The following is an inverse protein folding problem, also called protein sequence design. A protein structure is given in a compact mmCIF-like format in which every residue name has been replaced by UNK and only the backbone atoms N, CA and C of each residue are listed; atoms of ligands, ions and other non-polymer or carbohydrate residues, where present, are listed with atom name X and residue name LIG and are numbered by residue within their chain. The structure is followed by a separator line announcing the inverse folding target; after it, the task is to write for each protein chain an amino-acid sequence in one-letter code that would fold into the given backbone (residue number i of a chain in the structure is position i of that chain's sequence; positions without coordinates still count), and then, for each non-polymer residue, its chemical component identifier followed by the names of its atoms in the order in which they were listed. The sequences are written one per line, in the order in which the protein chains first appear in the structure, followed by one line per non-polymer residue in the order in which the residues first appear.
data_IF_535066961244
#
_entry.id   IF_535066961244
#
_cell.length_a   1.000
_cell.length_b   1.000
_cell.length_c   1.000
_cell.angle_alpha   90.00
_cell.angle_beta   90.00
_cell.angle_gamma   90.00
#
_symmetry.space_group_name_H-M   'P 1'
#
loop_
_entity.id
_entity.type
_entity.pdbx_description
1 polymer ?
#
# COMPACT_ATOMS: atom_id res chain seq x y z
N UNK A 1 30.82 -23.93 4.08
CA UNK A 1 29.90 -22.79 3.24
C UNK A 1 29.13 -22.27 3.75
N UNK A 2 28.69 -21.17 4.73
CA UNK A 2 27.34 -20.59 5.23
C UNK A 2 27.02 -19.16 4.41
N UNK A 3 26.08 -19.10 3.40
CA UNK A 3 25.84 -18.67 2.82
C UNK A 3 23.99 -19.31 1.77
N UNK A 4 23.15 -18.97 2.46
CA UNK A 4 21.65 -18.81 2.04
C UNK A 4 20.61 -17.94 3.13
N UNK A 5 20.34 -17.82 4.17
CA UNK A 5 19.51 -17.85 4.85
C UNK A 5 19.07 -16.12 4.89
N UNK A 6 19.85 -15.11 4.00
CA UNK A 6 19.14 -14.21 4.11
C UNK A 6 18.32 -13.31 3.01
N UNK A 7 18.16 -13.95 2.35
CA UNK A 7 17.05 -13.46 0.70
C UNK A 7 16.25 -13.18 1.53
N UNK A 8 15.21 -14.40 2.18
CA UNK A 8 14.04 -14.35 2.06
C UNK A 8 13.36 -12.64 3.19
N UNK A 9 13.87 -12.05 3.09
CA UNK A 9 13.59 -10.92 4.07
C UNK A 9 13.54 -9.42 3.19
N UNK A 10 13.80 -9.62 1.61
CA UNK A 10 14.14 -7.85 1.46
C UNK A 10 12.56 -7.71 0.70
N UNK A 11 11.45 -8.50 0.29
CA UNK A 11 10.15 -7.75 -0.40
C UNK A 11 9.20 -7.04 0.92
N UNK A 12 9.05 -5.91 0.57
CA UNK A 12 8.27 -5.10 1.17
C UNK A 12 6.72 -5.16 0.95
N UNK A 13 5.66 -5.32 1.88
CA UNK A 13 3.88 -5.24 1.57
C UNK A 13 3.89 -4.09 0.26
N UNK A 14 4.53 -3.01 0.46
CA UNK A 14 4.55 -1.58 -0.09
C UNK A 14 4.81 -2.17 -1.76
N UNK A 15 5.88 -3.02 -1.78
CA UNK A 15 6.16 -3.70 -3.48
C UNK A 15 5.47 -4.42 -3.83
N UNK A 16 5.01 -5.19 -3.06
CA UNK A 16 4.14 -6.33 -3.56
C UNK A 16 2.35 -5.36 -4.13
N UNK A 17 2.16 -4.15 -2.97
CA UNK A 17 0.73 -3.42 -3.88
C UNK A 17 1.30 -2.34 -5.09
N UNK A 18 2.40 -2.09 -4.97
CA UNK A 18 3.25 -1.52 -6.00
C UNK A 18 2.80 -2.13 -7.62
N UNK A 19 3.23 -3.66 -7.20
CA UNK A 19 3.29 -4.32 -8.35
C UNK A 19 1.89 -4.31 -9.01
N UNK A 20 0.58 -4.84 -7.84
CA UNK A 20 -0.40 -4.95 -8.19
C UNK A 20 -1.21 -3.38 -8.93
N UNK A 21 -1.00 -2.39 -8.02
CA UNK A 21 -1.52 -1.04 -8.90
C UNK A 21 -1.07 -0.76 -10.19
N UNK A 22 0.10 -0.62 -10.86
CA UNK A 22 0.35 -0.93 -11.65
C UNK A 22 0.17 -2.10 -12.88
N UNK A 23 0.27 -2.99 -12.30
CA UNK A 23 -0.47 -3.83 -13.22
C UNK A 23 -1.95 -3.70 -13.38
N UNK A 24 -3.00 -3.25 -12.93
CA UNK A 24 -4.44 -2.80 -12.90
C UNK A 24 -4.37 -1.78 -13.50
N UNK A 25 -3.99 -0.40 -13.27
CA UNK A 25 -3.56 0.61 -14.64
C UNK A 25 -2.90 0.11 -15.58
N UNK A 26 -2.09 -0.52 -15.49
CA UNK A 26 -1.80 -1.00 -17.06
C UNK A 26 -3.58 -1.63 -17.84
N UNK A 27 -3.63 -2.27 -17.24
CA UNK A 27 -4.89 -3.60 -17.78
C UNK A 27 -5.99 -2.16 -18.36
N UNK A 28 -6.40 -1.10 -17.44
CA UNK A 28 -7.04 -0.02 -17.92
C UNK A 28 -6.56 1.05 -18.84
N UNK A 29 -5.30 1.12 -18.94
CA UNK A 29 -4.47 1.76 -20.03
C UNK A 29 -4.47 1.33 -21.27
N UNK A 30 -4.39 0.02 -21.63
CA UNK A 30 -4.82 -0.67 -22.96
C UNK A 30 -5.82 -0.52 -23.43
N UNK A 31 -7.01 -0.54 -22.77
CA UNK A 31 -8.35 -0.07 -23.34
C UNK A 31 -8.15 1.22 -23.70
N UNK A 32 -8.14 1.95 -23.33
CA UNK A 32 -7.95 3.07 -23.35
C UNK A 32 -6.96 3.30 -24.71
N UNK A 33 -5.95 3.11 -25.10
CA UNK A 33 -4.68 2.83 -26.09
C UNK A 33 -5.24 2.48 -27.15
N UNK A 34 -5.88 1.32 -27.27
CA UNK A 34 -6.21 0.16 -28.19
C UNK A 34 -8.07 1.46 -28.89
N UNK A 35 -8.57 1.88 -28.39
CA UNK A 35 -9.48 2.74 -28.35
C UNK A 35 -8.54 4.04 -29.61
N UNK A 36 -7.53 4.29 -28.79
CA UNK A 36 -7.60 5.70 -30.36
C UNK A 36 -6.45 5.16 -30.54
N UNK A 37 -5.75 4.02 -30.95
CA UNK A 37 -4.98 3.52 -32.39
C UNK A 37 -5.92 2.92 -33.07
N UNK A 38 -7.16 2.61 -32.84
CA UNK A 38 -8.74 1.89 -33.89
C UNK A 38 -8.98 3.41 -34.55
N UNK A 39 -8.30 4.74 -34.38
CA UNK A 39 -9.05 5.76 -35.10
C UNK A 39 -8.12 6.05 -36.67
N UNK A 40 -8.50 6.35 -37.61
CA UNK A 40 -7.62 6.02 -38.85
C UNK A 40 -6.54 7.30 -39.12
N UNK A 41 -7.34 8.55 -38.41
CA UNK A 41 -7.11 10.04 -38.12
C UNK A 41 -6.90 10.81 -36.66
N UNK A 42 -6.24 10.87 -36.03
CA UNK A 42 -5.76 11.80 -35.21
C UNK A 42 -5.48 12.95 -35.15
N UNK A 43 -6.22 13.61 -34.34
CA UNK A 43 -5.65 15.49 -34.15
C UNK A 43 -4.68 15.13 -33.38
N UNK A 44 -3.58 16.48 -33.75
CA UNK A 44 -2.73 17.06 -32.59
C UNK A 44 -3.02 16.58 -30.76
N UNK A 45 -3.93 17.22 -30.83
CA UNK A 45 -3.73 17.03 -28.92
C UNK A 45 -4.67 15.21 -28.82
N UNK A 46 -4.85 14.63 -29.76
CA UNK A 46 -5.32 13.12 -29.61
C UNK A 46 -3.68 12.26 -29.73
N UNK A 47 -2.98 12.80 -30.49
CA UNK A 47 -1.60 12.42 -30.80
C UNK A 47 -0.99 12.95 -29.39
N UNK A 48 -0.85 13.75 -28.88
CA UNK A 48 -0.61 14.03 -27.93
C UNK A 48 -0.64 13.80 -26.33
N UNK A 49 -1.89 12.82 -26.32
CA UNK A 49 -2.75 12.33 -25.42
C UNK A 49 -2.10 11.18 -25.67
N UNK A 50 -1.91 10.10 -26.63
CA UNK A 50 -2.17 8.86 -27.20
C UNK A 50 0.04 9.00 -26.36
N UNK A 51 0.91 9.91 -26.88
CA UNK A 51 1.95 9.74 -26.48
C UNK A 51 2.02 9.89 -25.15
N UNK A 52 1.13 10.58 -24.03
CA UNK A 52 1.18 10.45 -23.09
C UNK A 52 0.77 8.95 -22.18
N UNK A 53 -0.18 8.90 -22.58
CA UNK A 53 -0.51 7.18 -22.42
C UNK A 53 0.25 6.32 -22.87
N UNK A 54 0.90 6.32 -23.67
CA UNK A 54 2.12 5.60 -23.81
C UNK A 54 3.61 5.60 -22.86
N UNK A 55 3.92 6.83 -23.29
CA UNK A 55 4.97 7.08 -21.97
C UNK A 55 4.25 6.88 -20.19
N UNK A 56 3.12 6.71 -19.59
CA UNK A 56 2.75 6.07 -18.80
C UNK A 56 2.52 4.42 -18.69
N UNK A 57 2.44 3.95 -19.65
CA UNK A 57 2.27 2.74 -20.19
C UNK A 57 4.00 1.90 -20.02
N UNK A 58 4.64 2.76 -20.90
CA UNK A 58 6.19 2.19 -20.30
C UNK A 58 6.96 2.31 -19.07
N UNK A 59 6.87 3.04 -18.37
CA UNK A 59 6.89 3.75 -16.98
C UNK A 59 6.43 2.74 -15.85
N UNK A 60 4.86 2.17 -15.82
CA UNK A 60 3.92 0.91 -15.07
C UNK A 60 5.12 -0.23 -15.44
N UNK A 61 5.56 -0.15 -16.99
CA UNK A 61 6.44 -2.03 -17.57
C UNK A 61 7.97 -1.96 -16.25
N UNK A 62 8.30 -0.51 -16.59
CA UNK A 62 9.68 -0.49 -15.82
C UNK A 62 9.20 -0.58 -14.61
N UNK A 63 8.41 -0.19 -13.86
CA UNK A 63 7.86 -0.19 -12.35
C UNK A 63 7.69 -1.68 -11.93
N UNK A 64 6.44 -2.36 -12.71
CA UNK A 64 6.39 -3.94 -12.49
C UNK A 64 7.37 -4.72 -12.42
N UNK A 65 8.65 -4.75 -13.44
CA UNK A 65 9.51 -5.17 -13.43
C UNK A 65 10.52 -5.34 -12.56
N UNK A 66 10.95 -3.83 -12.05
CA UNK A 66 11.42 -3.70 -10.70
C UNK A 66 11.17 -3.96 -9.72
N UNK A 67 9.51 -4.31 -8.90
CA UNK A 67 8.45 -4.85 -8.28
C UNK A 67 8.52 -6.34 -8.10
N UNK A 68 9.10 -7.05 -9.72
CA UNK A 68 8.97 -8.41 -9.69
C UNK A 68 10.34 -8.95 -9.37
N UNK A 69 11.49 -8.37 -9.47
CA UNK A 69 12.62 -8.37 -9.64
C UNK A 69 12.85 -8.64 -8.09
N UNK A 70 12.03 -7.63 -7.11
CA UNK A 70 12.12 -7.70 -5.61
C UNK A 70 11.32 -8.97 -5.06
N UNK A 71 10.31 -9.60 -5.50
CA UNK A 71 9.46 -10.29 -5.46
C UNK A 71 9.77 -11.56 -5.81
N UNK A 72 11.12 -12.19 -5.22
CA UNK A 72 11.47 -13.16 -5.52
C UNK A 72 11.13 -14.85 -5.69
N UNK A 73 9.94 -15.14 -5.76
CA UNK A 73 8.97 -15.97 -5.67
C UNK A 73 8.17 -15.91 -6.84
N UNK A 74 7.92 -16.70 -7.99
CA UNK A 74 6.91 -16.88 -8.78
C UNK A 74 5.66 -17.99 -8.44
N UNK A 75 6.06 -18.84 -7.53
CA UNK A 75 4.86 -19.48 -6.81
C UNK A 75 4.59 -19.15 -5.37
N UNK A 76 2.60 -19.09 -5.65
CA UNK A 76 2.01 -18.62 -4.58
C UNK A 76 2.22 -19.60 -3.93
N UNK A 77 2.28 -20.90 -3.23
CA UNK A 77 2.54 -21.62 -2.22
C UNK A 77 3.93 -21.16 -1.61
N UNK A 78 5.49 -20.52 -2.51
CA UNK A 78 6.28 -20.28 -1.40
C UNK A 78 6.34 -18.46 -1.07
N UNK A 79 5.07 -18.11 -1.45
CA UNK A 79 5.21 -16.79 -0.92
C UNK A 79 5.02 -16.78 0.93
N UNK A 80 5.76 -15.53 1.03
CA UNK A 80 5.42 -15.11 2.48
C UNK A 80 3.93 -14.91 2.60
N UNK A 81 3.30 -15.09 4.21
CA UNK A 81 2.22 -15.00 4.25
C UNK A 81 1.58 -13.28 4.04
N UNK A 82 2.41 -12.61 4.74
CA UNK A 82 2.30 -11.23 4.64
C UNK A 82 2.15 -10.84 3.50
N UNK A 83 2.69 -11.48 2.32
CA UNK A 83 2.82 -11.17 0.68
C UNK A 83 1.45 -11.36 0.34
N UNK A 84 1.02 -12.59 0.32
CA UNK A 84 -0.24 -13.41 0.11
C UNK A 84 -1.29 -12.86 0.58
N UNK A 85 -1.02 -11.93 2.18
CA UNK A 85 -2.18 -10.60 2.50
C UNK A 85 -2.53 -9.93 1.48
N UNK A 86 -1.49 -9.34 1.05
CA UNK A 86 -1.33 -8.12 0.44
C UNK A 86 -2.38 -8.30 -0.86
N UNK A 87 -1.88 -9.80 -1.93
CA UNK A 87 -2.71 -10.03 -3.16
C UNK A 87 -4.09 -10.31 -2.77
N UNK A 88 -4.75 -10.95 -1.62
CA UNK A 88 -5.82 -10.95 -1.17
C UNK A 88 -6.62 -10.02 -0.92
N UNK A 89 -6.03 -9.14 0.41
CA UNK A 89 -6.57 -7.43 0.15
C UNK A 89 -7.21 -6.81 -1.25
N UNK A 90 -6.09 -6.66 -1.50
CA UNK A 90 -5.94 -6.04 -2.99
C UNK A 90 -6.97 -6.73 -4.06
N UNK A 91 -7.02 -7.99 -3.82
CA UNK A 91 -8.32 -8.64 -5.07
C UNK A 91 -9.24 -8.20 -4.57
N UNK A 92 -9.77 -8.16 -3.28
CA UNK A 92 -11.30 -7.97 -2.48
C UNK A 92 -10.95 -5.82 -2.98
N UNK A 93 -10.08 -5.37 -3.09
CA UNK A 93 -10.25 -4.30 -2.84
C UNK A 93 -10.31 -3.74 -4.54
N UNK A 94 -10.11 -4.36 -5.38
CA UNK A 94 -10.39 -4.29 -7.08
C UNK A 94 -11.88 -4.66 -7.28
N UNK A 95 -12.67 -4.87 -6.21
CA UNK A 95 -14.23 -4.72 -6.70
C UNK A 95 -14.74 -3.91 -6.64
N UNK A 96 -15.65 -3.46 -7.56
CA UNK A 96 -16.20 -1.97 -7.73
C UNK A 96 -17.07 -1.79 -6.47
N UNK A 97 -17.52 -2.74 -5.53
CA UNK A 97 -18.61 -1.94 -4.46
C UNK A 97 -17.23 -2.32 -2.49
N UNK A 98 -15.91 -2.65 -3.50
CA UNK A 98 -14.66 -2.85 -2.01
C UNK A 98 -14.72 -1.44 -1.41
N UNK A 99 -14.90 -1.47 -0.05
CA UNK A 99 -14.50 -0.55 0.62
C UNK A 99 -13.27 -0.61 1.97
N UNK A 100 -12.50 0.28 1.63
CA UNK A 100 -11.53 0.20 3.23
C UNK A 100 -12.04 0.17 4.33
N UNK A 101 -11.92 -0.69 5.31
CA UNK A 101 -12.13 -0.17 6.64
C UNK A 101 -10.99 -0.16 7.88
N UNK A 102 -11.12 0.85 8.61
CA UNK A 102 -10.15 0.74 9.48
C UNK A 102 -11.19 0.71 10.71
N UNK A 103 -10.92 -0.37 12.04
CA UNK A 103 -11.65 -0.29 13.06
C UNK A 103 -10.99 -0.51 14.40
N UNK A 104 -10.89 0.43 14.87
CA UNK A 104 -10.50 -0.07 16.12
C UNK A 104 -11.46 -0.73 17.19
N UNK A 105 -10.55 -1.20 17.94
CA UNK A 105 -11.46 -2.39 19.08
C UNK A 105 -11.58 -1.87 20.42
N UNK A 106 -13.03 -2.29 21.13
CA UNK A 106 -12.76 -1.73 22.88
C UNK A 106 -12.04 -2.88 23.08
N UNK A 107 -11.75 -2.29 24.40
CA UNK A 107 -11.38 -3.19 25.43
C UNK A 107 -12.02 -4.88 25.52
N UNK A 108 -13.03 -5.16 25.77
CA UNK A 108 -13.55 -5.98 25.82
C UNK A 108 -13.84 -6.99 24.75
N UNK A 109 -13.82 -6.66 23.44
CA UNK A 109 -13.19 -7.37 22.32
C UNK A 109 -11.62 -7.51 22.04
N UNK A 110 -10.92 -6.33 22.32
CA UNK A 110 -9.51 -6.66 22.27
C UNK A 110 -9.09 -8.13 23.18
N UNK A 111 -9.47 -8.00 24.30
CA UNK A 111 -8.93 -8.64 25.52
C UNK A 111 -10.04 -10.11 25.01
N UNK A 112 -11.42 -10.41 24.28
CA UNK A 112 -11.66 -11.93 23.52
C UNK A 112 -11.33 -11.96 22.15
N UNK A 113 -10.37 -11.42 21.89
CA UNK A 113 -9.82 -11.90 20.61
C UNK A 113 -8.54 -12.05 21.11
N UNK A 114 -7.69 -11.69 22.00
CA UNK A 114 -6.36 -12.01 22.45
C UNK A 114 -6.68 -13.53 23.14
N UNK A 115 -7.70 -13.77 23.54
CA UNK A 115 -7.82 -15.07 24.11
C UNK A 115 -8.76 -15.89 23.50
N UNK A 116 -8.72 -15.42 22.54
CA UNK A 116 -9.35 -17.22 21.49
C UNK A 116 -8.77 -17.91 21.12
N UNK A 117 -9.20 -19.03 21.08
CA UNK A 117 -8.44 -20.24 21.42
C UNK A 117 -8.12 -20.71 19.87
N UNK A 118 -8.85 -20.38 18.89
CA UNK A 118 -8.93 -20.09 17.28
C UNK A 118 -7.82 -19.11 16.95
N UNK A 119 -7.64 -18.25 17.61
CA UNK A 119 -6.40 -17.48 17.11
C UNK A 119 -7.63 -16.19 16.91
N UNK A 120 -6.58 -14.65 17.08
CA UNK A 120 -7.06 -13.58 17.25
C UNK A 120 -7.92 -13.00 15.84
N UNK A 121 -7.04 -13.11 14.39
CA UNK A 121 -8.08 -12.98 13.50
C UNK A 121 -8.63 -13.69 13.14
N UNK A 122 -9.31 -14.62 13.41
CA UNK A 122 -10.29 -16.12 13.48
C UNK A 122 -11.36 -14.97 14.12
N UNK A 123 -11.50 -15.07 15.34
CA UNK A 123 -12.19 -14.22 16.37
C UNK A 123 -12.63 -13.12 15.61
N UNK A 124 -12.26 -12.36 14.93
CA UNK A 124 -12.34 -10.87 14.25
C UNK A 124 -12.78 -11.05 13.03
N UNK A 125 -12.62 -12.48 12.11
CA UNK A 125 -13.40 -12.73 11.20
C UNK A 125 -14.79 -13.19 11.39
N UNK A 126 -14.87 -13.97 12.53
CA UNK A 126 -16.54 -14.42 12.52
C UNK A 126 -17.21 -13.07 12.41
N UNK A 127 -16.80 -12.32 13.89
CA UNK A 127 -17.64 -11.17 13.89
C UNK A 127 -17.62 -10.11 12.76
N UNK A 128 -16.81 -9.97 11.68
CA UNK A 128 -16.91 -9.44 10.14
C UNK A 128 -18.31 -10.19 9.48
N UNK A 129 -18.15 -11.41 9.56
CA UNK A 129 -18.82 -11.95 8.52
C UNK A 129 -20.59 -12.08 9.46
N UNK A 130 -21.01 -11.93 10.88
CA UNK A 130 -21.88 -11.48 11.25
C UNK A 130 -22.36 -10.20 10.89
N UNK A 131 -21.15 -9.23 11.13
CA UNK A 131 -21.75 -8.24 10.41
C UNK A 131 -22.28 -7.86 8.77
N UNK A 132 -21.44 -8.72 7.75
CA UNK A 132 -22.02 -8.87 6.62
C UNK A 132 -22.92 -9.92 6.11
N UNK A 133 -23.08 -10.52 6.75
CA UNK A 133 -24.17 -11.40 6.01
C UNK A 133 -25.25 -11.25 6.22
N UNK A 134 -26.01 -10.24 7.02
CA UNK A 134 -27.57 -9.98 7.00
C UNK A 134 -28.01 -9.11 5.37
N UNK A 135 -26.75 -8.69 4.75
CA UNK A 135 -26.90 -7.47 3.85
C UNK A 135 -27.27 -8.00 2.67
N UNK A 136 -27.21 -9.37 2.56
CA UNK A 136 -27.07 -10.35 0.92
C UNK A 136 -25.42 -10.53 0.36
N UNK A 137 -24.64 -9.50 1.22
CA UNK A 137 -23.15 -9.12 0.75
C UNK A 137 -22.32 -10.49 1.12
N UNK A 138 -21.25 -10.28 -0.27
CA UNK A 138 -20.74 -11.20 -0.71
C UNK A 138 -20.31 -11.41 0.44
N UNK A 139 -19.04 -13.36 0.55
CA UNK A 139 -18.41 -13.73 1.44
C UNK A 139 -16.89 -13.26 0.95
N UNK A 140 -16.67 -12.13 0.46
CA UNK A 140 -15.14 -11.50 0.17
C UNK A 140 -15.36 -10.30 1.37
N UNK A 141 -13.93 -10.57 1.86
CA UNK A 141 -13.60 -9.87 2.96
C UNK A 141 -12.34 -10.48 3.14
N UNK A 142 -10.87 -9.23 3.66
CA UNK A 142 -10.19 -10.02 3.97
C UNK A 142 -9.59 -8.74 5.12
N UNK A 143 -8.74 -8.72 6.26
CA UNK A 143 -8.32 -8.46 7.02
C UNK A 143 -7.06 -8.13 8.01
N UNK A 144 -6.45 -7.57 8.20
CA UNK A 144 -5.47 -7.37 8.88
C UNK A 144 -5.28 -6.83 10.69
N UNK A 145 -4.85 -7.84 11.37
CA UNK A 145 -5.26 -7.14 13.10
C UNK A 145 -3.62 -6.47 13.20
N UNK A 146 -3.66 -5.52 13.73
CA UNK A 146 -2.58 -4.69 13.58
C UNK A 146 -2.61 -4.37 15.53
N UNK A 147 -1.56 -4.71 16.19
CA UNK A 147 -1.24 -4.03 17.63
C UNK A 147 -0.62 -2.77 17.65
N UNK A 148 -1.48 -1.40 17.74
CA UNK A 148 -0.49 -0.42 17.49
C UNK A 148 0.38 0.12 18.89
N UNK A 149 1.58 -0.61 19.26
CA UNK A 149 2.42 -0.59 20.75
C UNK A 149 2.76 1.09 20.69
N UNK A 150 2.97 2.09 19.86
CA UNK A 150 2.98 3.28 20.00
C UNK A 150 1.86 4.26 20.73
N UNK A 151 0.39 3.17 20.90
CA UNK A 151 -0.73 4.21 21.56
C UNK A 151 -0.68 4.34 22.91
N UNK A 152 -0.02 5.59 23.20
CA UNK A 152 -0.79 5.93 24.28
C UNK A 152 -2.36 6.64 24.94
N UNK A 153 -2.73 5.90 26.11
CA UNK A 153 -4.32 5.91 26.31
C UNK A 153 -5.32 5.00 26.79
N UNK A 154 -6.51 5.47 27.05
CA UNK A 154 -7.46 4.67 27.57
C UNK A 154 -7.93 3.60 26.67
N UNK A 155 -7.76 3.72 25.39
CA UNK A 155 -8.45 2.23 24.42
C UNK A 155 -7.61 1.24 23.98
N UNK A 156 -7.66 0.25 23.73
CA UNK A 156 -6.83 -0.96 23.88
C UNK A 156 -6.04 -0.60 22.10
N UNK A 157 -4.97 -0.79 22.55
CA UNK A 157 -3.96 -1.02 20.76
C UNK A 157 -4.16 -1.71 19.99
N UNK A 158 -4.70 -2.78 20.03
CA UNK A 158 -5.71 -3.52 19.05
C UNK A 158 -6.60 -2.92 17.88
N UNK A 159 -6.31 -2.78 16.70
CA UNK A 159 -7.07 -2.87 15.77
C UNK A 159 -6.78 -3.20 14.11
N UNK A 160 -8.35 -3.07 13.61
CA UNK A 160 -8.21 -4.10 12.01
C UNK A 160 -7.67 -3.15 11.32
N UNK A 161 -7.13 -3.46 9.53
CA UNK A 161 -7.22 -2.49 8.61
C UNK A 161 -7.91 -3.92 7.86
N UNK A 162 -8.72 -3.77 6.95
CA UNK A 162 -9.54 -4.27 6.32
C UNK A 162 -9.98 -4.13 5.31
N UNK A 163 -10.67 -5.16 3.64
CA UNK A 163 -11.58 -4.82 2.59
C UNK A 163 -12.60 -5.82 2.28
N UNK A 164 -13.69 -4.88 2.59
CA UNK A 164 -14.99 -5.65 2.17
C UNK A 164 -15.74 -5.51 1.03
N UNK A 165 -16.46 -6.12 0.40
CA UNK A 165 -17.44 -6.36 -0.64
C UNK A 165 -18.76 -5.40 0.16
N UNK A 166 -19.09 -4.40 0.09
CA UNK A 166 -20.35 -3.81 0.90
C UNK A 166 -20.84 -2.98 -0.20
N UNK A 167 -22.67 -3.11 -0.62
CA UNK A 167 -23.30 -2.61 -1.84
C UNK A 167 -23.26 -1.30 -0.93
N UNK A 168 -23.21 -0.17 -2.00
CA UNK A 168 -22.83 1.35 -1.44
C UNK A 168 -24.53 2.32 -0.38
N UNK A 169 -25.33 1.51 -0.82
CA UNK A 169 -26.85 1.70 0.50
C UNK A 169 -26.53 1.25 1.53
N UNK A 170 -25.84 0.17 1.89
CA UNK A 170 -25.68 -0.02 2.86
C UNK A 170 -24.43 0.04 3.79
N UNK A 171 -23.60 1.09 3.89
CA UNK A 171 -22.79 1.90 3.72
C UNK A 171 -22.65 2.24 5.53
N UNK A 172 -23.48 2.94 5.72
CA UNK A 172 -24.14 3.29 6.51
C UNK A 172 -24.65 2.40 7.84
N UNK A 173 -25.68 1.68 7.32
CA UNK A 173 -25.39 0.35 7.89
C UNK A 173 -24.56 -0.76 8.68
N UNK A 174 -23.44 -0.75 7.33
CA UNK A 174 -22.15 -1.53 7.73
C UNK A 174 -21.36 -0.77 9.23
N UNK A 175 -21.24 0.66 8.79
CA UNK A 175 -20.44 1.42 9.57
C UNK A 175 -21.28 1.07 10.86
N UNK A 176 -22.27 1.45 11.36
CA UNK A 176 -22.98 1.03 12.55
C UNK A 176 -22.93 -0.08 13.45
N UNK A 177 -23.07 -1.31 12.02
CA UNK A 177 -22.95 -2.64 12.82
C UNK A 177 -21.34 -2.93 13.59
N UNK A 178 -20.66 -2.06 12.72
CA UNK A 178 -19.10 -2.44 12.85
C UNK A 178 -18.86 -1.70 14.08
N UNK A 179 -19.23 -0.64 14.25
CA UNK A 179 -18.98 0.18 15.23
C UNK A 179 -19.46 -0.46 17.07
N UNK A 180 -21.01 -0.95 17.06
CA UNK A 180 -21.81 -1.69 17.94
C UNK A 180 -21.03 -3.52 18.35
N UNK A 181 -20.61 -3.86 17.07
CA UNK A 181 -20.00 -5.15 17.25
C UNK A 181 -18.28 -5.08 17.47
N UNK A 182 -17.64 -4.17 17.77
CA UNK A 182 -15.87 -3.96 17.32
C UNK A 182 -16.19 -2.94 18.90
N UNK A 183 -16.35 -1.68 18.75
CA UNK A 183 -16.13 -0.52 19.12
C UNK A 183 -17.48 0.04 20.14
N UNK A 184 -17.57 -0.77 20.97
CA UNK A 184 -19.25 -0.13 21.45
C UNK A 184 -19.04 0.74 22.75
N UNK A 185 -17.80 0.78 23.45
CA UNK A 185 -16.88 1.28 24.48
C UNK A 185 -15.88 1.98 24.11
N UNK A 186 -15.51 2.30 23.11
CA UNK A 186 -14.23 2.71 22.44
C UNK A 186 -14.63 4.70 22.53
N UNK A 187 -13.74 5.13 23.25
CA UNK A 187 -13.94 6.58 23.16
C UNK A 187 -12.67 7.44 21.81
N UNK A 188 -13.08 7.62 21.20
CA UNK A 188 -13.29 8.44 20.03
C UNK A 188 -12.26 10.35 20.38
N UNK A 189 -11.26 9.81 20.34
CA UNK A 189 -10.69 11.58 20.64
C UNK A 189 -9.36 11.92 20.02
N UNK A 190 -9.37 13.16 19.96
CA UNK A 190 -8.55 13.86 18.69
C UNK A 190 -8.86 13.74 17.17
N UNK A 191 -9.99 13.07 16.69
CA UNK A 191 -10.28 12.69 15.47
C UNK A 191 -9.85 10.63 15.34
N UNK A 192 -9.48 10.30 15.89
CA UNK A 192 -9.37 8.98 16.20
C UNK A 192 -10.85 8.49 16.44
N UNK A 193 -10.95 8.38 15.51
CA UNK A 193 -12.97 7.20 14.91
C UNK A 193 -12.41 5.84 15.95
N UNK A 194 -13.34 5.67 15.84
CA UNK A 194 -13.86 4.04 16.42
C UNK A 194 -14.10 3.11 14.96
N UNK A 195 -14.80 3.44 13.77
CA UNK A 195 -14.99 3.33 12.78
C UNK A 195 -14.48 4.26 11.04
N UNK A 196 -13.57 3.68 10.38
CA UNK A 196 -13.48 4.74 9.09
C UNK A 196 -13.65 3.32 8.10
N UNK A 197 -14.68 3.91 7.51
CA UNK A 197 -14.58 3.19 6.07
C UNK A 197 -15.08 4.55 5.14
N UNK A 198 -13.63 3.69 3.87
CA UNK A 198 -13.42 5.11 2.38
C UNK A 198 -13.71 3.92 1.13
N UNK A 199 -14.00 4.98 0.51
CA UNK A 199 -13.46 4.60 -1.10
C UNK A 199 -12.60 3.63 -1.25
N UNK A 200 -12.22 2.65 -1.85
CA UNK A 200 -10.73 2.43 -2.48
C UNK A 200 -10.45 2.76 -4.20
N UNK A 201 -9.36 3.32 -4.41
CA UNK A 201 -8.89 4.48 -5.12
C UNK A 201 -7.47 3.25 -6.14
N UNK A 202 -6.49 3.49 -4.69
CA UNK A 202 -5.66 2.22 -4.94
C UNK A 202 -5.64 0.96 -3.99
N UNK A 203 -6.22 0.41 -4.88
CA UNK A 203 -6.10 -1.63 -4.18
C UNK A 203 -4.86 -1.91 -3.54
N UNK A 204 -4.11 -1.92 -4.05
CA UNK A 204 -2.70 -2.23 -3.66
C UNK A 204 -1.71 -1.69 -2.80
N UNK A 205 -1.81 -0.29 -3.06
CA UNK A 205 -1.70 0.65 -1.82
C UNK A 205 -2.04 0.66 -0.64
N UNK A 206 -3.37 0.18 -0.18
CA UNK A 206 -4.38 0.08 0.29
C UNK A 206 -3.96 -1.20 1.14
N UNK A 207 -4.06 -2.06 0.64
CA UNK A 207 -3.42 -3.60 1.05
C UNK A 207 -1.86 -3.75 1.28
N UNK A 208 -0.90 -2.86 0.61
CA UNK A 208 0.54 -2.75 1.84
C UNK A 208 0.48 -1.95 2.41
N UNK A 209 -0.72 -1.24 2.92
CA UNK A 209 -0.45 -0.23 3.98
C UNK A 209 -0.88 -1.37 5.28
N UNK A 210 -1.99 -1.74 4.78
CA UNK A 210 -2.24 -3.02 5.78
C UNK A 210 -1.24 -3.78 6.70
N UNK A 211 -0.79 -4.22 5.52
CA UNK A 211 0.05 -5.27 5.34
C UNK A 211 1.30 -4.79 6.22
N UNK A 212 1.51 -3.70 6.51
CA UNK A 212 2.58 -2.91 6.71
C UNK A 212 3.85 -3.73 8.07
N UNK A 213 2.86 -4.14 9.05
CA UNK A 213 3.35 -4.39 10.37
C UNK A 213 3.03 -6.32 10.41
N UNK A 214 2.66 -7.17 9.40
CA UNK A 214 2.93 -8.24 9.50
C UNK A 214 4.38 -9.01 9.19
N UNK A 215 5.17 -7.99 8.76
CA UNK A 215 6.42 -8.07 8.92
C UNK A 215 7.23 -8.11 10.62
N UNK A 216 7.05 -7.31 11.70
CA UNK A 216 7.19 -7.10 12.39
C UNK A 216 6.75 -8.44 13.14
N UNK A 217 7.69 -9.16 13.73
CA UNK A 217 7.66 -10.54 14.40
C UNK A 217 7.02 -10.02 16.06
N UNK A 218 7.24 -9.09 16.49
CA UNK A 218 6.85 -8.55 17.87
C UNK A 218 5.61 -7.76 17.81
N UNK A 219 4.31 -8.02 17.70
CA UNK A 219 3.25 -8.22 17.19
C UNK A 219 2.41 -8.27 18.74
N UNK A 220 2.82 -9.20 19.52
CA UNK A 220 1.91 -9.82 20.63
C UNK A 220 0.69 -10.34 20.00
N UNK A 221 0.50 -10.77 18.57
CA UNK A 221 -0.74 -11.45 18.20
C UNK A 221 -0.31 -12.44 17.30
N UNK A 222 -0.84 -13.79 18.03
CA UNK A 222 -0.51 -14.82 17.27
C UNK A 222 -0.72 -15.10 15.73
N UNK A 223 -2.23 -15.25 15.02
CA UNK A 223 -3.00 -14.72 14.28
C UNK A 223 -3.25 -13.28 13.73
N UNK A 224 -2.81 -12.73 12.56
CA UNK A 224 -2.73 -11.90 12.66
C UNK A 224 -3.80 -10.80 11.71
N UNK A 225 -3.86 -12.74 10.44
CA UNK A 225 -4.51 -11.93 9.40
C UNK A 225 -5.93 -13.52 8.85
N UNK A 226 -6.65 -12.34 8.49
CA UNK A 226 -8.07 -12.98 8.00
C UNK A 226 -8.43 -12.78 6.94
N UNK A 227 -9.45 -13.94 5.65
CA UNK A 227 -9.50 -13.64 4.87
C UNK A 227 -10.59 -14.86 4.57
N UNK A 228 -11.93 -14.73 3.86
CA UNK A 228 -12.47 -15.26 3.27
C UNK A 228 -11.88 -16.16 2.32
N UNK A 229 -12.41 -17.75 2.22
CA UNK A 229 -12.48 -18.50 0.93
C UNK A 229 -11.91 -17.99 -0.17
N UNK A 230 -12.89 -17.14 -1.06
CA UNK A 230 -13.25 -16.34 -1.91
C UNK A 230 -12.19 -15.22 -2.05
N UNK A 231 -11.90 -14.51 -0.88
CA UNK A 231 -10.35 -13.44 -0.92
C UNK A 231 -9.57 -14.31 -1.05
N UNK A 232 -9.19 -15.37 -0.76
CA UNK A 232 -7.95 -16.12 -0.87
C UNK A 232 -7.80 -16.76 -2.17
N UNK A 233 -8.65 -17.36 -2.75
CA UNK A 233 -8.81 -17.58 -4.15
C UNK A 233 -8.50 -16.16 -5.41
N UNK A 234 -9.27 -15.31 -5.04
CA UNK A 234 -9.04 -14.52 -5.84
C UNK A 234 -7.68 -13.55 -5.77
N UNK A 235 -6.99 -13.55 -4.46
CA UNK A 235 -5.97 -13.20 -3.97
C UNK A 235 -4.71 -14.15 -4.78
N UNK A 236 -4.37 -15.59 -4.82
CA UNK A 236 -3.98 -16.00 -5.81
C UNK A 236 -3.93 -16.46 -7.03
N UNK A 237 -5.09 -15.40 -7.99
CA UNK A 237 -5.40 -15.63 -9.06
C UNK A 237 -4.64 -14.05 -9.89
N UNK A 238 -4.83 -13.20 -8.35
CA UNK A 238 -4.30 -11.73 -8.99
C UNK A 238 -2.75 -11.70 -9.16
N UNK A 239 -2.29 -12.93 -7.63
CA UNK A 239 -1.03 -13.04 -7.63
C UNK A 239 -0.30 -13.63 -9.79
N UNK A 240 -1.18 -14.77 -9.73
CA UNK A 240 -0.71 -15.61 -10.89
C UNK A 240 -0.61 -14.58 -12.21
N UNK A 241 -1.40 -13.95 -12.15
CA UNK A 241 -1.93 -12.69 -13.14
C UNK A 241 -0.43 -11.35 -13.40
N UNK A 242 -0.95 -10.72 -12.22
CA UNK A 242 -0.16 -10.04 -12.17
C UNK A 242 1.84 -9.96 -12.29
N UNK A 243 1.55 -11.08 -12.06
CA UNK A 243 3.19 -12.00 -11.98
C UNK A 243 3.59 -12.64 -13.42
N UNK A 244 2.71 -12.91 -13.75
CA UNK A 244 2.79 -13.78 -15.50
C UNK A 244 2.40 -12.67 -16.32
N UNK A 245 1.94 -11.41 -16.25
CA UNK A 245 2.15 -10.27 -16.89
C UNK A 245 3.31 -8.95 -17.08
N UNK A 246 3.91 -9.27 -15.45
CA UNK A 246 5.11 -8.58 -15.57
C UNK A 246 7.02 -9.20 -15.95
N UNK A 247 6.32 -10.81 -16.36
CA UNK A 247 7.13 -11.36 -16.87
C UNK A 247 6.94 -11.47 -18.57
N UNK A 248 6.19 -10.83 -18.88
CA UNK A 248 6.29 -11.20 -20.07
C UNK A 248 6.24 -10.07 -20.71
N UNK A 249 6.25 -8.41 -20.13
CA UNK A 249 6.87 -7.25 -20.52
C UNK A 249 8.43 -7.40 -21.18
N UNK A 250 8.69 -6.24 -21.87
CA UNK A 250 10.27 -6.63 -21.98
C UNK A 250 10.86 -5.56 -20.97
N UNK A 251 12.21 -6.13 -21.70
CA UNK A 251 13.68 -5.51 -20.62
C UNK A 251 13.63 -4.08 -20.12
N UNK A 252 13.66 -4.25 -18.50
CA UNK A 252 13.96 -2.69 -18.23
C UNK A 252 14.63 -1.49 -19.12
N UNK A 253 15.82 -2.00 -19.86
CA UNK A 253 16.54 -1.23 -20.57
C UNK A 253 16.08 -1.23 -21.97
N UNK A 254 15.19 -1.81 -22.75
CA UNK A 254 14.27 -1.39 -24.04
C UNK A 254 12.99 -0.52 -23.57
N UNK A 255 12.10 -0.70 -22.49
CA UNK A 255 11.68 -0.15 -22.24
C UNK A 255 11.73 1.54 -22.16
N UNK A 256 13.09 1.53 -21.47
CA UNK A 256 13.94 3.22 -21.01
C UNK A 256 14.38 3.44 -22.38
N UNK A 257 14.71 2.76 -23.49
CA UNK A 257 15.36 3.31 -24.74
C UNK A 257 13.89 3.92 -25.54
N UNK A 258 12.58 3.08 -25.32
CA UNK A 258 11.44 3.66 -26.22
C UNK A 258 10.82 4.81 -25.37
N UNK A 259 11.08 4.95 -23.77
CA UNK A 259 10.65 5.74 -23.03
C UNK A 259 11.68 7.31 -23.75
N UNK A 260 12.99 6.71 -23.33
CA UNK A 260 13.81 8.25 -24.06
C UNK A 260 13.31 8.80 -25.72
N UNK A 261 12.95 8.01 -26.74
CA UNK A 261 12.53 8.08 -28.21
C UNK A 261 11.37 9.31 -28.10
N UNK A 262 10.39 8.56 -26.97
CA UNK A 262 9.25 10.05 -27.07
C UNK A 262 8.84 10.79 -25.91
N UNK A 263 10.32 10.73 -25.22
CA UNK A 263 10.33 12.21 -24.60
C UNK A 263 11.73 13.07 -24.74
N UNK A 264 12.08 12.42 -25.72
CA UNK A 264 13.83 13.19 -26.52
C UNK A 264 12.64 14.50 -27.51
N UNK A 265 12.70 15.82 -26.57
CA UNK A 265 12.35 16.89 -27.50
C UNK A 265 13.26 17.08 -28.63
N UNK A 266 12.25 16.83 -29.82
CA UNK A 266 12.54 17.44 -31.20
C UNK A 266 13.50 18.72 -30.90
N UNK A 267 14.04 18.96 -30.44
CA UNK A 267 14.88 20.23 -30.46
C UNK A 267 16.13 20.32 -31.60
N UNK A 268 16.03 20.92 -32.97
CA UNK A 268 16.34 20.85 -33.67
C UNK A 268 17.28 22.42 -33.29
N UNK A 269 17.79 22.76 -32.05
CA UNK A 269 18.38 24.07 -31.07
C UNK A 269 19.04 22.97 -30.49
N UNK A 270 20.44 23.94 -30.16
CA UNK A 270 21.01 23.31 -28.78
C UNK A 270 20.42 23.96 -27.74
N UNK A 271 20.20 23.60 -26.76
CA UNK A 271 19.68 23.48 -25.27
C UNK A 271 20.71 24.87 -25.20
N UNK A 272 19.78 26.06 -24.99
CA UNK A 272 20.89 27.55 -24.57
C UNK A 272 21.82 26.73 -23.17
N UNK A 273 22.89 27.75 -23.19
CA UNK A 273 23.70 27.04 -21.75
C UNK A 273 22.68 27.39 -20.44
N UNK A 274 22.22 28.26 -20.68
CA UNK A 274 21.60 28.81 -19.32
C UNK A 274 20.28 27.74 -18.99
N UNK A 275 19.98 26.90 -20.09
CA UNK A 275 18.83 25.77 -19.53
C UNK A 275 20.19 24.83 -19.27
N UNK A 276 20.82 24.08 -19.20
CA UNK A 276 21.92 23.34 -19.14
C UNK A 276 22.21 23.17 -17.83
N UNK A 277 22.66 25.19 -17.30
CA UNK A 277 23.16 25.16 -16.02
C UNK A 277 22.18 24.96 -15.10
N UNK A 278 20.87 25.31 -15.71
CA UNK A 278 19.60 24.94 -14.33
C UNK A 278 19.28 23.60 -14.35
N UNK A 279 19.57 22.57 -15.41
CA UNK A 279 19.26 21.56 -15.17
C UNK A 279 20.63 21.07 -14.25
N UNK A 280 21.44 21.63 -14.63
CA UNK A 280 22.69 20.68 -13.47
C UNK A 280 22.67 21.63 -11.98
N UNK A 281 22.33 22.63 -12.05
CA UNK A 281 22.12 23.33 -10.83
C UNK A 281 20.93 22.35 -10.30
N UNK A 282 19.82 21.94 -10.79
CA UNK A 282 18.98 21.54 -10.06
C UNK A 282 19.23 19.60 -9.80
N UNK A 283 19.98 19.13 -10.14
CA UNK A 283 20.46 18.09 -10.26
C UNK A 283 21.86 17.96 -9.22
N UNK A 284 22.60 19.05 -8.95
CA UNK A 284 23.23 19.26 -7.67
C UNK A 284 22.63 19.62 -6.66
N UNK A 285 21.39 20.27 -6.47
CA UNK A 285 20.79 20.23 -5.55
C UNK A 285 20.12 19.29 -4.95
N UNK A 286 19.44 18.13 -5.72
CA UNK A 286 18.83 17.08 -5.25
C UNK A 286 19.64 16.21 -4.45
N UNK A 287 21.16 16.01 -5.25
CA UNK A 287 22.06 14.97 -4.58
C UNK A 287 22.73 16.28 -3.16
N UNK A 288 22.52 17.07 -3.16
CA UNK A 288 22.71 17.94 -1.80
C UNK A 288 21.79 17.50 -0.85
N UNK A 289 20.73 17.87 -1.26
CA UNK A 289 19.19 17.32 -0.25
C UNK A 289 19.02 16.07 0.02
N UNK A 290 19.74 14.78 -0.70
CA UNK A 290 20.00 13.43 -0.65
C UNK A 290 20.92 13.14 0.16
N UNK A 291 22.50 13.76 -0.07
CA UNK A 291 23.60 14.06 0.96
C UNK A 291 23.46 14.48 2.53
N UNK A 292 22.24 15.26 2.52
CA UNK A 292 21.46 15.76 3.93
C UNK A 292 20.75 15.20 4.56
N UNK A 293 20.16 14.05 3.94
CA UNK A 293 18.88 13.18 4.24
C UNK A 293 19.73 12.30 5.21
N UNK A 294 20.45 11.80 3.92
CA UNK A 294 21.20 10.21 4.79
C UNK A 294 22.44 10.38 5.86
N UNK A 295 23.13 12.00 5.83
CA UNK A 295 23.69 12.55 6.85
C UNK A 295 23.35 12.58 8.15
N UNK A 296 21.90 13.58 8.36
CA UNK A 296 20.74 13.55 8.97
C UNK A 296 20.40 12.07 9.86
N UNK A 297 19.92 11.33 8.90
CA UNK A 297 19.21 10.08 9.37
C UNK A 297 20.46 8.93 10.21
N UNK A 298 21.73 9.02 9.49
CA UNK A 298 22.81 8.64 10.49
C UNK A 298 23.54 8.83 11.49
N UNK A 299 23.08 10.49 12.10
CA UNK A 299 23.34 11.07 13.55
C UNK A 299 22.16 11.02 14.18
N UNK A 300 20.77 10.58 13.79
CA UNK A 300 19.98 10.15 14.41
C UNK A 300 19.63 8.81 15.23
N UNK A 301 20.48 8.18 14.07
CA UNK A 301 20.85 7.01 14.80
C UNK A 301 21.71 6.25 15.43
N UNK A 302 22.70 7.36 15.56
CA UNK A 302 23.89 7.34 16.33
C UNK A 302 23.50 7.48 17.97
N UNK A 303 22.51 9.03 18.03
CA UNK A 303 22.18 9.63 18.63
C UNK A 303 21.25 8.90 19.65
N UNK A 304 20.30 7.74 19.01
CA UNK A 304 19.49 7.18 19.66
C UNK A 304 20.23 5.91 19.82
N UNK A 305 21.30 5.58 19.23
CA UNK A 305 22.10 4.35 20.11
C UNK A 305 22.64 4.75 21.19
N UNK A 306 23.56 5.87 21.28
CA UNK A 306 24.81 6.32 22.84
C UNK A 306 23.82 6.64 23.71
N UNK A 307 22.72 7.66 23.17
CA UNK A 307 21.91 8.15 24.14
C UNK A 307 20.06 8.10 23.89
N UNK A 308 19.20 7.43 23.90
CA UNK A 308 18.21 7.44 23.53
C UNK A 308 16.93 8.65 24.27
N UNK A 309 17.48 8.12 25.72
CA UNK A 309 16.46 9.07 26.33
C UNK A 309 17.14 10.68 26.15
N UNK A 310 18.46 11.13 26.01
CA UNK A 310 18.42 12.41 25.67
C UNK A 310 18.02 13.01 23.96
N UNK A 311 17.77 12.00 23.36
CA UNK A 311 17.56 11.95 22.02
C UNK A 311 16.01 12.04 21.84
N UNK A 312 15.14 11.66 22.69
CA UNK A 312 13.87 11.85 22.49
C UNK A 312 13.34 13.04 23.16
N UNK A 313 14.13 13.51 24.24
CA UNK A 313 13.79 14.80 24.81
C UNK A 313 14.22 15.85 23.60
N UNK A 314 15.14 15.81 22.95
CA UNK A 314 15.49 16.90 21.58
C UNK A 314 14.19 16.28 20.65
N UNK A 315 13.65 15.59 20.26
CA UNK A 315 12.80 15.29 19.36
C UNK A 315 11.57 15.72 19.76
N UNK A 316 11.12 16.32 20.92
CA UNK A 316 9.98 16.57 21.86
C UNK A 316 10.05 18.01 21.37
N UNK A 317 11.31 18.57 22.13
CA UNK A 317 12.02 20.01 22.08
C UNK A 317 11.73 20.15 20.64
N UNK A 318 12.11 20.11 19.42
CA UNK A 318 11.84 20.58 17.83
C UNK A 318 10.65 20.21 17.37
N UNK A 319 9.59 19.19 18.18
CA UNK A 319 8.04 19.04 17.52
C UNK A 319 7.43 20.31 18.16
N UNK A 320 7.70 20.78 19.53
CA UNK A 320 7.17 21.96 19.60
C UNK A 320 7.39 22.87 19.73
N UNK A 321 9.39 23.47 18.86
CA UNK A 321 9.34 24.53 17.95
C UNK A 321 8.64 24.54 16.91
N UNK A 322 8.43 23.36 16.15
CA UNK A 322 7.78 23.59 14.81
C UNK A 322 6.30 23.66 15.14
N UNK A 323 5.78 23.19 16.43
CA UNK A 323 3.90 23.31 16.38
C UNK A 323 3.99 25.16 16.81
N UNK A 324 5.21 25.80 17.98
CA UNK A 324 5.10 26.96 17.98
C UNK A 324 5.31 27.82 16.46
N UNK A 325 5.20 27.39 15.33
CA UNK A 325 5.99 28.25 13.98
C UNK A 325 4.88 28.02 13.34
N UNK A 326 3.92 26.93 13.22
CA UNK A 326 2.74 26.66 12.18
C UNK A 326 1.64 27.14 12.85
N UNK A 327 1.54 27.65 14.58
CA UNK A 327 0.78 28.34 14.73
C UNK A 327 0.67 29.93 15.17
N UNK A 328 1.63 30.47 13.99
CA UNK A 328 1.71 31.91 13.77
C UNK A 328 1.55 32.07 12.16
#
# INVERSE_FOLDING_TARGET
MKKSHNAVNRCRPATAGLLIDVYLRSQKLHVVIDKYLSKTSLTENEKYWADRQQTELLLNQITAREALQKIQTTKWGALPEHLKQVFKLAAVGNDEHAIAVSCNLSSKVAASALNASRGEADYIGRKIRRVLNPQGGSNLAAAVLENAKQRNGCNPRLHFHGVFRVSEKDFTQVKSKLEKSFAADYKEVAGNRSVVIKRIYDAGRWAGYCSKSLRKRDSGIGKAVYSTIPASRAGEQLFKQATQWARQLPSIEECRAKLNELTKPDIKCNPCPELNMLINKHREQKEIIRRSRRQRHRSYVAQLIFNPDLFKRQLIDMFNAISKKISL
#
